data_IF_616508032096
#
_entry.id   IF_616508032096
#
_cell.length_a   1.000
_cell.length_b   1.000
_cell.length_c   1.000
_cell.angle_alpha   90.00
_cell.angle_beta   90.00
_cell.angle_gamma   90.00
#
_symmetry.space_group_name_H-M   'P 1'
#
loop_
_entity.id
_entity.type
_entity.pdbx_description
1 polymer ?
#
# COMPACT_ATOMS: atom_id res chain seq x y z
N UNK A 1 -11.44 15.03 13.63
CA UNK A 1 -10.43 13.52 13.02
C UNK A 1 -8.93 14.32 12.51
N UNK A 2 -8.01 13.40 12.06
CA UNK A 2 -6.84 13.87 11.69
C UNK A 2 -6.03 14.96 12.67
N UNK A 3 -6.08 14.64 13.55
CA UNK A 3 -5.88 15.89 14.82
C UNK A 3 -5.12 14.79 15.86
N UNK A 4 -4.09 16.00 16.66
CA UNK A 4 -3.12 14.73 17.70
C UNK A 4 -2.06 14.85 17.22
N UNK A 5 -1.23 14.35 18.04
CA UNK A 5 0.55 14.42 17.48
C UNK A 5 0.51 12.96 18.14
N UNK A 6 1.19 12.04 17.54
CA UNK A 6 1.85 10.92 17.99
C UNK A 6 2.73 11.22 19.16
N UNK A 7 2.42 10.33 20.23
CA UNK A 7 3.87 10.78 21.44
C UNK A 7 3.62 8.81 21.78
N UNK A 8 5.27 9.08 21.84
CA UNK A 8 5.84 7.61 22.20
C UNK A 8 5.66 6.82 23.60
N UNK A 9 4.80 7.91 24.92
CA UNK A 9 4.09 7.90 25.93
C UNK A 9 2.85 7.39 25.89
N UNK A 10 2.19 7.96 24.47
CA UNK A 10 0.56 7.32 24.91
C UNK A 10 0.68 5.72 24.29
N UNK A 11 1.68 5.49 23.29
CA UNK A 11 1.62 4.33 22.63
C UNK A 11 2.35 2.90 23.86
N UNK A 12 2.99 4.00 24.30
CA UNK A 12 3.79 2.56 25.51
C UNK A 12 2.41 2.36 26.83
N UNK A 13 1.75 3.38 27.12
CA UNK A 13 0.66 3.48 28.10
C UNK A 13 -0.16 2.28 27.28
N UNK A 14 -0.99 2.34 25.81
CA UNK A 14 -1.79 1.73 25.70
C UNK A 14 -0.83 0.49 25.57
N UNK A 15 -0.17 -0.23 24.62
CA UNK A 15 0.32 -1.51 24.71
C UNK A 15 0.56 -1.91 25.97
N UNK A 16 0.98 -1.36 27.55
CA UNK A 16 0.99 -1.77 28.48
C UNK A 16 -0.57 -2.02 29.40
N UNK A 17 -1.52 -1.26 28.89
CA UNK A 17 -2.60 -1.57 29.19
C UNK A 17 -3.58 -3.17 28.33
N UNK A 18 -3.08 -3.30 27.07
CA UNK A 18 -2.92 -4.36 26.85
C UNK A 18 -2.23 -5.96 27.09
N UNK A 19 -1.36 -5.72 27.88
CA UNK A 19 -0.54 -6.73 28.82
C UNK A 19 0.86 -6.83 27.68
N UNK A 20 1.18 -5.88 27.05
CA UNK A 20 2.08 -5.87 25.70
C UNK A 20 3.41 -5.20 26.48
N UNK A 21 4.96 -5.77 26.13
CA UNK A 21 5.79 -4.55 26.64
C UNK A 21 6.43 -3.99 25.11
N UNK A 22 7.04 -2.37 25.76
CA UNK A 22 7.83 -1.79 24.62
C UNK A 22 8.40 -2.04 24.68
N UNK A 23 9.76 -2.37 23.93
CA UNK A 23 11.39 -1.92 23.98
C UNK A 23 11.46 -0.28 24.20
N UNK A 24 12.60 -0.23 25.13
CA UNK A 24 13.52 1.20 24.89
C UNK A 24 13.46 2.01 23.21
N UNK A 25 13.72 1.10 22.35
CA UNK A 25 13.90 2.04 21.04
C UNK A 25 12.25 1.55 20.35
N UNK A 26 10.93 1.57 20.78
CA UNK A 26 9.73 1.71 20.74
C UNK A 26 9.37 0.58 20.00
N UNK A 27 9.76 -0.26 19.67
CA UNK A 27 9.27 -1.33 19.47
C UNK A 27 8.42 -2.32 19.95
N UNK A 28 7.17 -2.68 20.07
CA UNK A 28 6.38 -4.02 20.47
C UNK A 28 7.69 -5.26 20.51
N UNK A 29 7.59 -5.34 21.98
CA UNK A 29 8.19 -6.78 22.50
C UNK A 29 6.90 -7.92 22.28
N UNK A 30 7.22 -8.53 21.10
CA UNK A 30 6.47 -9.84 20.40
C UNK A 30 7.33 -10.60 21.50
N UNK A 31 8.15 -11.08 22.07
CA UNK A 31 9.11 -11.94 22.54
C UNK A 31 7.62 -12.83 23.49
N UNK A 32 7.30 -13.87 23.40
CA UNK A 32 6.10 -14.56 24.15
C UNK A 32 4.85 -14.37 23.46
N UNK A 33 4.94 -13.30 22.21
CA UNK A 33 3.17 -13.00 22.50
C UNK A 33 3.41 -13.74 20.75
N UNK A 34 2.08 -14.43 20.48
CA UNK A 34 2.08 -15.09 18.79
C UNK A 34 1.47 -13.76 18.22
N UNK A 35 1.07 -13.66 16.96
CA UNK A 35 0.40 -12.68 16.67
C UNK A 35 -1.11 -12.69 17.00
N UNK A 36 -1.21 -13.89 16.97
CA UNK A 36 -2.84 -14.33 17.40
C UNK A 36 -3.53 -14.07 18.72
N UNK A 37 -2.81 -14.14 19.50
CA UNK A 37 -2.34 -13.01 20.90
C UNK A 37 -2.73 -12.03 20.82
N UNK A 38 -2.27 -10.93 19.77
CA UNK A 38 -2.39 -9.39 19.54
C UNK A 38 -3.55 -9.21 19.28
N UNK A 39 -4.28 -9.90 18.74
CA UNK A 39 -5.35 -10.00 17.34
C UNK A 39 -6.51 -10.73 18.06
N UNK A 40 -7.42 -10.04 18.77
CA UNK A 40 -8.44 -10.83 19.71
C UNK A 40 -9.94 -10.91 19.18
N UNK A 41 -10.24 -10.11 17.72
CA UNK A 41 -11.61 -9.85 17.53
C UNK A 41 -12.06 -10.96 17.22
N UNK A 42 -13.10 -11.00 17.20
CA UNK A 42 -14.04 -12.16 16.14
C UNK A 42 -14.84 -12.03 15.61
N UNK A 43 -15.35 -10.88 15.10
CA UNK A 43 -16.26 -10.25 13.85
C UNK A 43 -15.51 -9.17 13.89
N UNK A 44 -16.25 -8.31 12.99
CA UNK A 44 -16.16 -7.15 11.99
C UNK A 44 -17.05 -6.22 13.32
N UNK A 45 -15.42 -5.40 13.32
CA UNK A 45 -15.72 -4.32 14.87
C UNK A 45 -16.65 -3.42 14.20
N UNK A 46 -17.52 -2.48 15.09
CA UNK A 46 -18.57 -1.52 14.20
C UNK A 46 -17.57 -0.32 13.88
N UNK A 47 -16.32 -0.40 14.75
CA UNK A 47 -15.68 1.20 14.55
C UNK A 47 -14.44 0.78 12.70
N UNK A 48 -14.54 -0.24 12.32
CA UNK A 48 -14.08 -0.94 11.16
C UNK A 48 -14.86 -1.33 9.96
N UNK A 49 -16.15 -0.93 10.71
CA UNK A 49 -17.47 -1.63 9.48
C UNK A 49 -17.17 -0.02 8.24
N UNK A 50 -17.51 -1.17 6.90
CA UNK A 50 -17.28 0.11 5.49
C UNK A 50 -18.70 0.75 5.30
N UNK A 51 -19.78 0.09 6.39
CA UNK A 51 -20.96 0.47 5.22
C UNK A 51 -21.51 1.69 5.64
N UNK A 52 -21.71 2.18 4.51
CA UNK A 52 -22.30 3.92 4.29
C UNK A 52 -21.47 5.06 5.01
N UNK A 53 -20.23 4.41 5.39
CA UNK A 53 -19.26 4.66 6.16
C UNK A 53 -18.42 6.81 4.52
N UNK A 54 -17.95 7.73 5.18
CA UNK A 54 -17.11 8.20 4.31
C UNK A 54 -15.63 8.79 5.64
N UNK A 55 -14.41 8.26 5.15
CA UNK A 55 -13.52 8.23 6.29
C UNK A 55 -12.65 9.53 5.35
N UNK A 56 -12.23 10.56 6.39
CA UNK A 56 -11.61 11.79 6.09
C UNK A 56 -9.95 11.76 6.68
N UNK A 57 -9.39 12.27 5.18
CA UNK A 57 -8.23 12.82 6.05
C UNK A 57 -8.03 14.19 5.55
N UNK A 58 -8.22 15.27 6.68
CA UNK A 58 -8.41 16.74 6.78
C UNK A 58 -7.44 17.56 7.18
N UNK A 59 -6.80 18.61 6.51
CA UNK A 59 -6.03 19.17 6.63
C UNK A 59 -6.02 20.46 8.00
N UNK A 60 -5.28 20.51 9.10
CA UNK A 60 -5.67 20.95 10.18
C UNK A 60 -4.31 22.28 10.65
N UNK A 61 -4.46 22.94 11.92
CA UNK A 61 -3.43 23.81 12.22
C UNK A 61 -1.98 23.11 12.16
N UNK A 62 -2.37 21.77 12.98
CA UNK A 62 -1.03 20.67 13.67
C UNK A 62 -0.57 19.98 12.55
N UNK A 63 -1.45 19.31 11.05
CA UNK A 63 -1.52 18.69 10.42
C UNK A 63 -1.61 19.75 8.94
N UNK A 64 -0.79 20.48 8.35
CA UNK A 64 -1.43 21.59 7.16
C UNK A 64 -0.93 21.01 6.13
N UNK A 65 -0.28 19.86 6.19
CA UNK A 65 0.39 18.84 4.69
C UNK A 65 0.14 17.92 4.31
N UNK A 66 -0.93 17.50 5.02
CA UNK A 66 -1.59 15.52 5.33
C UNK A 66 -0.92 14.85 3.67
N UNK A 67 -0.47 13.87 4.10
CA UNK A 67 -0.34 12.81 3.44
C UNK A 67 -0.93 11.37 3.62
N UNK A 68 -2.28 11.19 3.14
CA UNK A 68 -2.92 10.34 3.23
C UNK A 68 -2.67 9.11 2.11
N UNK A 69 -2.25 7.59 3.89
CA UNK A 69 -1.17 7.01 3.49
C UNK A 69 -2.62 5.34 3.69
N UNK A 70 -3.25 4.66 2.87
CA UNK A 70 -3.82 3.36 3.17
C UNK A 70 -2.79 2.28 3.01
N UNK A 71 -3.22 1.86 4.47
CA UNK A 71 -2.55 0.20 4.43
C UNK A 71 -3.49 -0.91 4.62
N UNK A 72 -3.42 -1.65 3.29
CA UNK A 72 -4.33 -2.47 3.00
C UNK A 72 -4.09 -4.05 2.87
N UNK A 73 -4.47 -4.51 4.33
CA UNK A 73 -3.75 -5.79 4.29
C UNK A 73 -4.69 -7.11 4.36
N UNK A 74 -4.03 -8.11 3.40
CA UNK A 74 -5.10 -9.36 3.29
C UNK A 74 -5.03 -10.42 4.81
N UNK A 75 -6.45 -10.41 4.79
CA UNK A 75 -6.47 -10.60 6.31
C UNK A 75 -7.56 -12.68 6.16
N UNK A 76 -6.83 -13.20 4.28
CA UNK A 76 -7.27 -14.62 4.48
C UNK A 76 -6.44 -15.23 5.27
N UNK A 77 -7.23 -16.82 5.01
CA UNK A 77 -6.66 -17.88 5.44
C UNK A 77 -5.31 -18.75 4.75
N UNK A 78 -5.40 -18.19 3.33
CA UNK A 78 -3.76 -18.01 3.04
C UNK A 78 -2.61 -17.76 3.78
N UNK A 79 -2.58 -16.46 3.54
CA UNK A 79 -1.87 -16.05 5.04
C UNK A 79 -1.17 -16.28 6.16
N UNK A 80 -2.64 -16.68 6.48
CA UNK A 80 -2.17 -17.35 8.37
C UNK A 80 -1.41 -16.77 8.83
N UNK A 81 -0.06 -17.19 9.93
CA UNK A 81 0.08 -16.32 10.30
C UNK A 81 0.85 -15.14 10.12
N UNK A 82 1.74 -14.91 8.70
CA UNK A 82 2.07 -14.05 7.97
C UNK A 82 0.99 -12.62 8.05
N UNK A 83 -0.46 -12.88 7.75
CA UNK A 83 -0.97 -11.69 8.39
C UNK A 83 -1.04 -11.14 9.59
N UNK A 84 -0.67 -11.62 10.39
CA UNK A 84 -0.84 -11.04 11.97
C UNK A 84 0.88 -10.74 12.30
N UNK A 85 1.57 -11.57 11.80
CA UNK A 85 3.17 -10.69 11.60
C UNK A 85 3.23 -9.47 10.96
N UNK A 86 2.72 -9.35 9.70
CA UNK A 86 3.08 -7.93 8.83
C UNK A 86 2.00 -7.19 9.59
N UNK A 87 0.61 -7.53 10.14
CA UNK A 87 0.38 -6.50 10.92
C UNK A 87 0.60 -6.22 12.28
N UNK A 88 1.60 -7.09 12.96
CA UNK A 88 2.75 -6.28 14.09
C UNK A 88 3.64 -5.34 13.01
N UNK A 89 3.98 -5.65 11.82
CA UNK A 89 4.88 -4.69 11.03
C UNK A 89 4.42 -3.66 10.84
N UNK A 90 3.19 -3.05 10.75
CA UNK A 90 2.41 -1.42 10.37
C UNK A 90 2.53 -1.13 11.46
N UNK A 91 2.16 -2.09 12.87
CA UNK A 91 2.19 -1.01 13.95
C UNK A 91 3.73 0.11 13.90
N UNK A 92 4.62 -0.80 14.06
CA UNK A 92 6.23 -0.18 14.41
C UNK A 92 6.57 0.94 12.85
N UNK A 93 6.23 0.53 11.67
CA UNK A 93 6.11 1.69 10.29
C UNK A 93 4.85 2.44 10.78
N UNK A 94 4.16 2.91 11.22
CA UNK A 94 3.04 3.41 11.43
C UNK A 94 3.75 4.42 13.03
N UNK A 95 4.44 3.79 14.25
CA UNK A 95 5.14 4.51 15.04
C UNK A 95 6.03 5.20 14.73
N UNK A 96 6.87 4.65 13.52
CA UNK A 96 8.16 5.27 13.21
C UNK A 96 7.49 6.29 12.77
N UNK A 97 6.79 6.48 11.58
CA UNK A 97 6.77 7.67 10.70
C UNK A 97 5.79 8.37 11.05
N UNK A 98 4.70 8.37 11.96
CA UNK A 98 4.15 9.23 13.04
C UNK A 98 4.87 10.07 13.97
N UNK A 99 6.45 9.05 14.16
CA UNK A 99 7.06 10.29 15.15
C UNK A 99 8.01 11.08 14.36
N UNK A 100 7.97 11.08 13.00
CA UNK A 100 8.64 12.64 12.40
C UNK A 100 7.61 13.30 11.91
N UNK A 101 7.82 14.82 11.42
CA UNK A 101 7.52 15.64 11.08
C UNK A 101 6.61 15.66 9.97
N UNK A 102 6.58 14.71 9.21
CA UNK A 102 6.00 14.38 8.21
C UNK A 102 4.38 14.44 8.57
N UNK A 103 3.44 15.12 8.11
CA UNK A 103 1.95 14.63 7.95
C UNK A 103 1.52 13.86 7.48
N UNK A 104 1.78 12.67 8.00
CA UNK A 104 1.09 11.68 7.54
C UNK A 104 -0.21 11.06 8.45
N UNK A 105 -1.17 10.68 7.58
CA UNK A 105 -2.38 10.16 8.16
C UNK A 105 -2.88 8.57 7.70
N UNK A 106 -2.96 7.71 8.54
CA UNK A 106 -2.93 6.22 7.81
C UNK A 106 -4.44 5.68 8.57
N UNK A 107 -4.87 4.78 7.29
CA UNK A 107 -5.92 4.40 7.32
C UNK A 107 -5.11 2.82 7.16
N UNK A 108 -6.00 2.11 8.11
CA UNK A 108 -6.11 0.71 7.91
C UNK A 108 -6.63 0.01 7.31
N UNK A 109 -6.73 -0.99 6.32
CA UNK A 109 -7.76 -2.13 5.91
C UNK A 109 -7.19 -3.37 6.07
N UNK A 110 -8.49 -3.96 6.30
CA UNK A 110 -8.69 -5.51 6.35
C UNK A 110 -9.26 -6.14 4.76
N UNK A 111 -8.40 -6.88 3.81
CA UNK A 111 -8.92 -7.27 2.93
C UNK A 111 -9.42 -8.54 3.61
N UNK A 112 -10.60 -9.56 2.66
CA UNK A 112 -10.59 -10.57 2.72
C UNK A 112 -11.24 -10.74 1.13
N UNK A 113 -11.88 -11.98 1.03
CA UNK A 113 -12.84 -12.61 -0.21
C UNK A 113 -14.42 -11.89 0.05
N UNK A 114 -14.34 -11.12 -0.70
CA UNK A 114 -15.97 -10.62 -0.99
C UNK A 114 -16.73 -11.52 -1.29
N UNK A 115 -16.36 -12.88 -2.18
CA UNK A 115 -17.54 -13.94 -2.61
C UNK A 115 -17.86 -14.94 -0.76
N UNK A 116 -16.66 -15.07 -0.16
CA UNK A 116 -16.68 -15.82 1.04
C UNK A 116 -16.91 -15.24 2.59
N UNK A 117 -16.10 -14.74 2.67
CA UNK A 117 -15.84 -13.89 4.24
C UNK A 117 -17.38 -13.05 4.23
N UNK A 118 -17.22 -13.00 5.86
CA UNK A 118 -18.16 -12.18 6.31
C UNK A 118 -17.82 -10.98 6.65
N UNK A 119 -16.79 -10.68 6.77
CA UNK A 119 -16.41 -9.27 6.82
C UNK A 119 -14.85 -9.20 5.81
N UNK A 120 -15.21 -9.19 4.59
CA UNK A 120 -14.30 -8.78 3.41
C UNK A 120 -13.71 -7.71 3.15
N UNK A 121 -14.29 -6.40 4.09
CA UNK A 121 -14.04 -5.21 3.93
C UNK A 121 -13.79 -4.87 5.26
N UNK A 122 -13.04 -4.14 5.83
CA UNK A 122 -12.77 -3.55 7.50
C UNK A 122 -12.23 -2.34 6.80
N UNK A 123 -12.28 -0.89 7.47
CA UNK A 123 -12.15 0.55 7.24
C UNK A 123 -12.04 1.01 8.01
N UNK A 124 -10.88 1.38 8.41
CA UNK A 124 -10.30 2.30 9.50
C UNK A 124 -11.01 3.61 9.30
N UNK A 125 -10.58 4.97 10.37
CA UNK A 125 -10.35 6.52 9.98
C UNK A 125 -9.03 6.70 9.55
N UNK A 126 -8.82 7.60 8.78
CA UNK A 126 -7.65 8.33 9.16
C UNK A 126 -7.29 9.36 10.24
N UNK A 127 -5.83 8.70 10.54
CA UNK A 127 -5.29 8.97 11.80
C UNK A 127 -3.92 9.33 11.81
N UNK A 128 -3.90 10.17 12.50
CA UNK A 128 -2.28 11.14 12.62
C UNK A 128 -1.51 10.33 13.89
N UNK A 129 -2.02 9.50 15.14
CA UNK A 129 -1.96 9.56 16.26
C UNK A 129 -1.46 8.26 16.60
N UNK A 130 -2.09 7.63 18.18
CA UNK A 130 -2.02 6.55 18.88
C UNK A 130 -3.53 5.82 17.84
N UNK A 131 -4.65 6.73 17.77
CA UNK A 131 -5.65 5.68 17.80
C UNK A 131 -5.64 4.85 16.21
N UNK A 132 -4.30 5.03 15.13
CA UNK A 132 -4.16 4.01 13.86
C UNK A 132 -4.11 2.83 14.79
N UNK A 133 -3.05 2.76 15.72
CA UNK A 133 -2.85 1.46 16.22
C UNK A 133 -3.81 0.42 16.94
N UNK A 134 -4.54 1.62 17.68
CA UNK A 134 -5.89 1.11 18.40
C UNK A 134 -7.15 0.76 17.42
N UNK A 135 -6.97 1.12 15.98
CA UNK A 135 -8.04 0.78 14.67
C UNK A 135 -7.40 -0.75 14.46
N UNK A 136 -5.61 -0.88 14.04
CA UNK A 136 -5.43 -2.33 13.32
C UNK A 136 -5.31 -3.39 14.98
N UNK A 137 -5.37 -2.78 15.98
CA UNK A 137 -6.07 -3.89 17.08
C UNK A 137 -7.53 -4.36 17.11
N UNK A 138 -8.14 -3.62 16.11
CA UNK A 138 -9.40 -3.94 15.68
C UNK A 138 -9.52 -4.73 14.42
N UNK A 139 -8.73 -5.02 14.00
CA UNK A 139 -9.20 -5.38 12.62
C UNK A 139 -9.20 -7.24 12.92
N UNK A 140 -10.47 -7.42 12.44
CA UNK A 140 -10.80 -9.14 12.46
C UNK A 140 -10.11 -9.98 11.61
N UNK A 141 -9.43 -10.72 11.81
CA UNK A 141 -8.66 -11.93 10.82
C UNK A 141 -9.92 -13.13 10.80
N UNK A 142 -10.51 -13.15 10.13
CA UNK A 142 -11.49 -14.19 9.90
C UNK A 142 -10.80 -15.69 9.57
N UNK A 143 -9.51 -15.06 8.44
CA UNK A 143 -8.64 -16.25 8.17
C UNK A 143 -9.52 -16.97 7.01
N UNK A 144 -10.58 -16.43 6.05
CA UNK A 144 -11.64 -16.90 5.28
C UNK A 144 -10.46 -17.43 3.59
N UNK A 145 -11.46 -17.37 2.83
CA UNK A 145 -11.05 -16.98 1.64
C UNK A 145 -11.57 -18.28 0.35
N UNK A 146 -11.61 -18.04 -0.73
CA UNK A 146 -12.58 -19.13 -1.89
C UNK A 146 -11.16 -19.47 -2.52
N UNK A 147 -11.70 -20.38 -3.23
CA UNK A 147 -11.46 -21.25 -4.35
C UNK A 147 -11.07 -20.47 -5.41
N UNK A 148 -11.35 -19.22 -5.93
CA UNK A 148 -11.35 -18.78 -6.67
C UNK A 148 -9.62 -18.15 -7.51
N UNK A 149 -9.03 -18.66 -6.93
CA UNK A 149 -7.28 -18.12 -6.73
C UNK A 149 -7.09 -16.32 -7.23
N UNK A 150 -7.62 -15.87 -6.22
CA UNK A 150 -7.47 -14.51 -6.24
C UNK A 150 -8.45 -14.13 -4.58
N UNK A 151 -7.58 -12.74 -4.55
CA UNK A 151 -8.13 -12.43 -3.21
C UNK A 151 -8.39 -10.57 -3.54
N UNK A 152 -9.59 -10.44 -3.16
CA UNK A 152 -10.51 -8.70 -3.18
C UNK A 152 -9.46 -7.37 -3.00
N UNK A 153 -8.04 -7.67 -3.41
CA UNK A 153 -7.17 -5.97 -3.27
C UNK A 153 -7.54 -4.92 -4.00
N UNK A 154 -8.40 -5.07 -4.95
CA UNK A 154 -9.32 -3.98 -5.84
C UNK A 154 -10.15 -2.88 -5.24
N UNK A 155 -11.00 -3.98 -4.23
CA UNK A 155 -11.25 -3.17 -2.42
C UNK A 155 -11.21 -2.57 -2.30
N UNK A 156 -9.95 -2.19 -2.04
CA UNK A 156 -9.09 -1.17 -1.09
C UNK A 156 -9.47 0.08 -1.97
N UNK A 157 -9.56 -0.32 -3.37
CA UNK A 157 -9.48 0.98 -4.48
C UNK A 157 -10.49 1.61 -4.53
N UNK A 158 -11.64 0.75 -4.50
CA UNK A 158 -12.93 0.73 -4.88
C UNK A 158 -13.19 1.70 -3.45
N UNK A 159 -12.83 1.30 -2.10
CA UNK A 159 -12.87 2.39 -1.06
C UNK A 159 -12.55 3.74 -0.84
N UNK A 160 -11.21 3.49 -1.42
CA UNK A 160 -10.31 4.64 -1.74
C UNK A 160 -11.34 5.76 -2.26
N UNK A 161 -12.05 5.64 -3.65
CA UNK A 161 -12.36 6.61 -4.64
C UNK A 161 -13.90 6.81 -4.50
N UNK A 162 -14.60 6.02 -3.51
CA UNK A 162 -15.93 6.60 -3.51
C UNK A 162 -16.35 6.59 -1.78
N UNK A 163 -15.40 6.27 -0.78
CA UNK A 163 -15.66 6.60 0.52
C UNK A 163 -14.63 7.12 1.31
N UNK A 164 -13.44 7.93 0.75
CA UNK A 164 -12.62 9.09 1.31
C UNK A 164 -13.32 10.10 0.89
N UNK A 165 -12.61 11.17 1.83
CA UNK A 165 -12.79 12.76 1.66
C UNK A 165 -11.11 13.37 1.87
N UNK A 166 -10.35 13.41 0.91
CA UNK A 166 -8.94 14.14 1.17
C UNK A 166 -8.56 15.67 0.79
N UNK A 167 -8.16 16.29 1.57
CA UNK A 167 -8.20 17.52 1.48
C UNK A 167 -7.01 18.18 0.90
N UNK A 168 -5.97 16.91 0.79
CA UNK A 168 -4.24 17.21 -0.16
C UNK A 168 -4.70 17.05 -1.37
N UNK A 169 -5.96 17.17 -2.21
CA UNK A 169 -6.03 18.13 -3.20
C UNK A 169 -6.32 18.68 -3.92
N UNK A 170 -6.68 19.34 -2.57
CA UNK A 170 -7.01 20.95 -3.03
C UNK A 170 -5.92 21.83 -3.48
N UNK A 171 -4.37 21.03 -2.97
CA UNK A 171 -2.64 21.20 -3.39
C UNK A 171 -2.43 20.04 -4.67
N UNK A 172 -3.62 20.03 -5.28
CA UNK A 172 -2.92 18.49 -6.45
C UNK A 172 -2.34 17.60 -5.85
N UNK A 173 -1.94 17.13 -4.47
CA UNK A 173 -1.75 15.83 -4.16
C UNK A 173 -2.73 14.65 -4.40
N UNK A 174 -1.59 13.48 -3.93
CA UNK A 174 -2.62 12.17 -4.69
C UNK A 174 -2.02 11.81 -2.93
N UNK A 175 -3.19 10.75 -2.46
CA UNK A 175 -3.08 10.01 -1.73
C UNK A 175 -1.88 8.84 -1.95
N UNK A 176 -2.18 7.44 -0.67
CA UNK A 176 -0.92 6.29 -1.22
C UNK A 176 -2.04 5.46 -0.92
N UNK A 177 -1.41 4.47 -1.71
CA UNK A 177 -2.66 2.88 -1.50
C UNK A 177 -1.41 1.96 -1.77
N UNK A 178 -0.87 1.34 -0.56
CA UNK A 178 -0.21 0.01 -0.23
C UNK A 178 -1.37 -1.30 -0.04
N UNK A 179 -1.25 -2.12 -0.83
CA UNK A 179 -1.78 -3.41 -0.79
C UNK A 179 -1.05 -4.60 -0.14
N UNK A 180 -0.90 -5.20 0.50
CA UNK A 180 -0.34 -6.25 0.99
C UNK A 180 -0.70 -7.67 1.02
N UNK A 181 -0.51 -8.59 0.58
CA UNK A 181 -1.21 -9.87 0.62
C UNK A 181 -0.12 -10.89 -0.71
N UNK A 182 -0.69 -11.83 -0.46
CA UNK A 182 -0.40 -13.49 -1.46
C UNK A 182 -0.43 -14.26 -2.73
N UNK A 183 -1.89 -13.25 -3.13
CA UNK A 183 -2.48 -13.68 -4.41
C UNK A 183 -2.58 -13.00 -5.27
N UNK A 184 -2.39 -13.42 -6.36
CA UNK A 184 -3.05 -12.75 -7.63
C UNK A 184 -4.39 -11.74 -7.69
N UNK A 185 -4.27 -10.72 -8.34
CA UNK A 185 -4.94 -9.53 -8.74
C UNK A 185 -6.47 -10.07 -9.03
N UNK A 186 -7.73 -9.98 -8.32
CA UNK A 186 -8.50 -9.96 -9.23
C UNK A 186 -9.52 -9.41 -10.06
N UNK A 187 -9.55 -9.56 -10.87
CA UNK A 187 -10.02 -9.05 -12.39
C UNK A 187 -11.48 -8.20 -12.26
N UNK A 188 -12.36 -8.47 -11.35
CA UNK A 188 -13.56 -7.57 -11.27
C UNK A 188 -14.11 -7.83 -9.80
N UNK A 189 -14.63 -6.40 -8.95
CA UNK A 189 -15.27 -6.65 -7.58
C UNK A 189 -17.19 -7.29 -8.00
N UNK A 190 -17.39 -8.29 -7.84
CA UNK A 190 -19.01 -8.49 -8.15
C UNK A 190 -19.58 -7.84 -6.93
N UNK A 191 -20.51 -7.16 -7.68
CA UNK A 191 -21.41 -5.72 -7.75
C UNK A 191 -22.41 -5.96 -6.67
N UNK A 192 -22.89 -7.63 -6.28
CA UNK A 192 -24.20 -7.74 -5.20
C UNK A 192 -23.40 -8.30 -3.74
N UNK A 193 -22.24 -8.67 -4.20
CA UNK A 193 -21.18 -8.79 -2.46
C UNK A 193 -21.16 -7.29 -2.03
N UNK A 194 -20.11 -6.81 -3.11
CA UNK A 194 -19.57 -5.58 -2.62
C UNK A 194 -20.44 -4.61 -2.26
N UNK A 195 -22.04 -4.33 -2.86
CA UNK A 195 -23.05 -3.33 -2.31
C UNK A 195 -23.53 -3.40 -0.75
N UNK A 196 -23.53 -5.61 -0.81
CA UNK A 196 -24.05 -5.86 0.33
C UNK A 196 -22.78 -5.32 1.94
N UNK A 197 -21.21 -5.20 1.41
CA UNK A 197 -20.76 -5.08 2.51
C UNK A 197 -20.55 -3.38 2.78
N UNK A 198 -20.41 -2.95 1.62
CA UNK A 198 -20.46 -1.27 1.42
C UNK A 198 -21.51 -0.55 1.65
N UNK A 199 -22.82 -1.00 1.15
CA UNK A 199 -23.92 -0.15 1.50
C UNK A 199 -24.05 0.68 0.00
N UNK A 200 -23.47 1.12 -0.87
CA UNK A 200 -23.47 1.41 -2.08
C UNK A 200 -24.35 0.58 -3.00
N UNK A 201 -25.05 1.68 -4.19
CA UNK A 201 -25.63 0.85 -4.84
C UNK A 201 -24.98 0.43 -5.88
N UNK A 202 -24.78 -0.60 -6.69
CA UNK A 202 -24.27 -1.13 -7.67
C UNK A 202 -24.90 -1.56 -9.08
N UNK A 203 -24.97 -0.96 -10.18
CA UNK A 203 -25.42 -1.68 -11.27
C UNK A 203 -25.00 -2.79 -11.88
N UNK A 204 -23.71 -2.70 -11.62
CA UNK A 204 -23.35 -4.25 -12.12
C UNK A 204 -21.45 -3.93 -11.70
N UNK A 205 -20.95 -5.10 -12.13
CA UNK A 205 -19.40 -5.97 -11.76
C UNK A 205 -18.70 -4.96 -11.71
N UNK A 206 -17.88 -4.03 -10.66
CA UNK A 206 -16.91 -3.35 -11.10
C UNK A 206 -15.37 -3.82 -11.80
N UNK A 207 -15.10 -3.45 -12.64
CA UNK A 207 -13.91 -3.80 -13.73
C UNK A 207 -12.85 -3.20 -12.96
N UNK A 208 -11.51 -4.06 -12.28
CA UNK A 208 -10.67 -3.96 -12.49
C UNK A 208 -9.77 -2.93 -13.17
N UNK A 209 -9.95 -3.16 -14.51
CA UNK A 209 -8.72 -2.17 -15.15
C UNK A 209 -9.69 -0.74 -15.43
N UNK A 210 -10.78 -0.63 -14.77
CA UNK A 210 -11.87 0.55 -15.42
C UNK A 210 -11.48 1.37 -14.19
N UNK A 211 -11.89 0.53 -13.01
CA UNK A 211 -11.19 1.03 -11.39
C UNK A 211 -10.13 1.85 -11.42
N UNK A 212 -8.92 0.78 -11.59
CA UNK A 212 -7.31 1.61 -12.00
C UNK A 212 -7.30 2.97 -12.18
N UNK A 213 -7.88 3.26 -13.33
CA UNK A 213 -7.84 4.17 -14.11
C UNK A 213 -8.11 5.55 -13.75
N UNK A 214 -9.33 5.41 -12.74
CA UNK A 214 -9.97 6.58 -11.81
C UNK A 214 -9.70 6.74 -10.30
N UNK A 215 -8.86 5.39 -10.07
CA UNK A 215 -7.92 5.60 -8.67
C UNK A 215 -6.40 6.12 -8.49
N UNK A 216 -5.81 5.96 -10.05
CA UNK A 216 -4.66 6.73 -10.52
C UNK A 216 -4.52 8.18 -10.72
N UNK A 217 -5.81 8.43 -11.24
CA UNK A 217 -5.63 10.02 -10.77
C UNK A 217 -5.68 10.53 -9.70
N UNK A 218 -5.98 9.52 -8.76
CA UNK A 218 -6.20 10.14 -6.79
C UNK A 218 -5.23 9.85 -6.04
N UNK A 219 -4.72 8.36 -6.07
CA UNK A 219 -3.49 8.04 -5.30
C UNK A 219 -2.70 7.53 -6.44
N UNK A 220 -1.55 7.24 -5.68
CA UNK A 220 -0.63 6.16 -6.01
C UNK A 220 -0.26 4.80 -5.49
N UNK A 221 -0.40 4.08 -6.73
CA UNK A 221 -0.71 2.52 -6.20
C UNK A 221 0.24 1.87 -5.70
N UNK A 222 0.53 1.06 -5.19
CA UNK A 222 1.46 0.06 -4.54
C UNK A 222 0.88 -1.48 -4.42
N UNK A 223 1.77 -2.83 -4.86
CA UNK A 223 1.13 -3.79 -4.15
C UNK A 223 2.58 -4.19 -4.06
N UNK A 224 2.36 -4.81 -2.05
CA UNK A 224 3.85 -5.32 -1.88
C UNK A 224 2.94 -7.94 -1.91
N UNK A 225 3.41 -8.29 -2.87
CA UNK A 225 3.73 -9.39 -2.50
C UNK A 225 4.35 -10.31 -1.57
N UNK A 226 3.28 -10.47 -0.37
CA UNK A 226 4.44 -11.38 1.06
C UNK A 226 4.58 -12.62 0.96
N UNK A 227 6.06 -12.94 0.71
CA UNK A 227 6.30 -14.03 0.46
C UNK A 227 6.31 -14.93 1.60
N UNK A 228 5.54 -15.96 1.76
CA UNK A 228 5.34 -16.80 3.03
C UNK A 228 5.11 -17.88 2.22
N UNK A 229 5.60 -19.74 3.41
CA UNK A 229 5.13 -20.83 3.08
C UNK A 229 5.52 -21.16 1.79
N UNK A 230 4.98 -21.98 0.80
CA UNK A 230 5.39 -21.91 -0.81
C UNK A 230 5.36 -21.34 -2.18
N UNK A 231 5.06 -20.02 -1.44
CA UNK A 231 5.27 -18.87 -2.65
C UNK A 231 4.10 -19.31 -4.01
N UNK A 232 3.01 -20.41 -3.64
CA UNK A 232 2.77 -20.75 -5.13
C UNK A 232 2.07 -20.06 -6.37
N UNK A 233 1.55 -18.50 -5.26
CA UNK A 233 0.80 -17.62 -6.32
C UNK A 233 1.77 -16.60 -7.05
N UNK A 234 2.90 -16.62 -6.60
CA UNK A 234 4.01 -15.35 -6.78
C UNK A 234 3.81 -15.60 -8.33
N UNK A 235 3.84 -16.15 -9.19
CA UNK A 235 3.96 -16.01 -10.55
C UNK A 235 2.89 -15.55 -11.17
N UNK A 236 1.42 -15.94 -10.42
CA UNK A 236 0.24 -15.33 -11.06
C UNK A 236 0.29 -14.00 -10.40
N UNK A 237 0.93 -13.88 -9.67
CA UNK A 237 0.49 -12.33 -9.23
C UNK A 237 1.46 -11.45 -10.06
N UNK A 238 2.63 -11.66 -10.38
CA UNK A 238 3.84 -10.96 -11.18
C UNK A 238 3.28 -10.92 -12.42
N UNK A 239 2.17 -12.03 -13.11
CA UNK A 239 1.21 -12.08 -14.49
C UNK A 239 0.31 -10.92 -14.54
N UNK A 240 -0.52 -11.24 -13.32
CA UNK A 240 -1.80 -10.30 -13.16
C UNK A 240 -1.21 -8.76 -12.61
N UNK A 241 -0.55 -8.56 -11.57
CA UNK A 241 -0.51 -7.04 -11.24
C UNK A 241 0.48 -6.46 -12.37
N UNK A 242 1.42 -7.37 -12.77
CA UNK A 242 2.46 -6.33 -14.41
C UNK A 242 1.86 -5.73 -15.16
N UNK A 243 0.00 -6.63 -15.31
CA UNK A 243 -0.44 -5.51 -16.48
C UNK A 243 -0.99 -4.18 -16.05
N UNK A 244 -1.01 -3.70 -14.78
CA UNK A 244 -1.45 -2.81 -14.46
C UNK A 244 -0.13 -1.89 -13.34
N UNK A 245 0.68 -2.61 -13.30
CA UNK A 245 1.62 -2.10 -12.01
C UNK A 245 2.84 -1.88 -12.81
N UNK A 246 3.69 -1.41 -12.82
CA UNK A 246 5.37 -1.41 -13.09
C UNK A 246 6.04 -1.95 -12.12
N UNK A 247 7.65 -2.01 -12.09
CA UNK A 247 8.51 -3.16 -11.34
C UNK A 247 8.45 -1.95 -9.88
N UNK A 248 8.18 -0.64 -10.06
CA UNK A 248 8.32 -0.14 -8.82
C UNK A 248 7.21 -0.02 -7.64
N UNK A 249 6.20 0.01 -8.63
CA UNK A 249 4.71 -0.03 -7.92
C UNK A 249 4.48 -1.74 -7.14
N UNK A 250 4.97 -2.60 -8.30
CA UNK A 250 4.52 -4.27 -7.90
C UNK A 250 6.18 -4.46 -7.33
N UNK A 251 6.07 -4.63 -5.93
CA UNK A 251 6.87 -5.40 -5.10
C UNK A 251 7.08 -6.91 -4.26
N UNK A 252 7.78 -7.22 -3.72
CA UNK A 252 7.82 -8.52 -3.43
C UNK A 252 9.15 -8.71 -2.11
N UNK A 253 8.13 -8.71 -1.02
CA UNK A 253 9.25 -9.36 0.04
C UNK A 253 8.62 -10.12 1.18
N UNK A 254 9.50 -10.60 1.55
CA UNK A 254 9.04 -11.64 3.06
C UNK A 254 8.71 -10.79 4.31
N UNK A 255 8.09 -10.97 4.75
CA UNK A 255 7.53 -10.65 5.91
C UNK A 255 8.34 -9.98 6.87
N UNK A 256 9.48 -10.16 7.33
CA UNK A 256 10.57 -9.65 8.05
C UNK A 256 10.82 -8.45 7.27
N UNK A 257 10.69 -8.26 6.16
CA UNK A 257 11.23 -6.93 5.30
C UNK A 257 10.12 -5.54 4.89
N UNK A 258 8.91 -6.75 5.33
CA UNK A 258 7.91 -5.20 4.72
C UNK A 258 8.16 -4.11 5.42
N UNK A 259 8.66 -3.95 6.98
CA UNK A 259 8.76 -3.15 7.29
C UNK A 259 9.12 -1.84 6.80
N UNK A 260 10.50 -2.58 6.64
CA UNK A 260 11.17 -1.43 5.77
C UNK A 260 11.57 -1.07 4.52
N UNK A 261 10.28 -1.96 3.65
CA UNK A 261 9.84 -1.72 2.40
C UNK A 261 8.53 -0.55 2.39
N UNK A 262 7.77 -0.47 3.31
CA UNK A 262 6.79 0.20 3.76
C UNK A 262 7.00 1.83 3.77
N UNK A 263 8.26 1.67 5.15
CA UNK A 263 8.80 2.80 5.71
C UNK A 263 9.65 3.65 4.36
N UNK A 264 10.55 2.69 3.57
CA UNK A 264 10.84 2.98 2.47
C UNK A 264 9.92 4.25 1.41
N UNK A 265 9.05 3.51 1.06
CA UNK A 265 8.08 3.82 -0.10
C UNK A 265 6.86 4.91 0.54
N UNK A 266 7.34 4.78 1.76
CA UNK A 266 6.28 6.27 2.55
C UNK A 266 6.98 7.51 2.42
N UNK A 267 7.80 7.07 2.76
CA UNK A 267 9.34 8.29 2.62
C UNK A 267 9.71 8.74 1.29
N UNK A 268 9.87 8.27 0.72
CA UNK A 268 10.86 8.57 -0.98
C UNK A 268 9.16 9.77 -1.41
N UNK A 269 7.92 8.54 -1.56
CA UNK A 269 6.77 9.37 -1.73
C UNK A 269 6.53 10.98 -0.84
N UNK A 270 6.78 10.32 0.33
CA UNK A 270 6.65 12.06 1.28
C UNK A 270 7.58 12.88 0.84
N UNK A 271 8.75 12.39 0.48
CA UNK A 271 9.83 13.98 0.38
C UNK A 271 9.61 14.47 -1.02
N UNK A 272 8.59 13.77 -2.00
CA UNK A 272 8.43 13.97 -3.21
C UNK A 272 7.82 14.70 -3.06
N UNK A 273 6.72 14.50 -2.25
CA UNK A 273 5.83 15.68 -2.07
C UNK A 273 5.68 16.85 -1.11
N UNK A 274 6.67 16.80 -0.59
CA UNK A 274 7.31 18.03 -0.27
C UNK A 274 8.25 18.82 -1.16
N UNK A 275 9.15 18.33 -1.57
CA UNK A 275 10.02 19.15 -2.51
C UNK A 275 9.17 19.50 -3.88
N UNK A 276 7.84 19.22 -4.47
CA UNK A 276 7.37 19.69 -5.39
C UNK A 276 6.05 20.69 -5.00
N UNK A 277 6.37 20.80 -3.36
CA UNK A 277 5.71 22.23 -3.00
C UNK A 277 6.96 23.42 -1.90
N UNK A 278 7.72 23.53 -2.92
CA UNK A 278 8.65 24.66 -1.87
C UNK A 278 8.68 25.58 -0.76
N UNK A 279 7.73 26.18 -1.46
CA UNK A 279 7.35 27.74 -0.11
C UNK A 279 6.97 26.83 1.06
N UNK A 280 7.06 25.94 0.90
CA UNK A 280 6.08 25.45 2.56
C UNK A 280 7.53 24.16 3.51
N UNK A 281 8.55 24.08 2.34
CA UNK A 281 9.72 22.71 2.45
C UNK A 281 11.00 23.58 2.71
N UNK A 282 11.00 24.77 3.40
CA UNK A 282 11.83 25.36 4.10
C UNK A 282 12.24 25.45 5.81
N UNK A 283 11.23 24.92 6.52
CA UNK A 283 11.22 25.26 7.79
C UNK A 283 11.80 24.60 8.13
N UNK A 284 12.03 22.53 7.32
CA UNK A 284 12.12 21.92 8.43
C UNK A 284 13.30 21.12 8.30
N UNK A 285 14.38 21.40 7.17
CA UNK A 285 15.52 20.35 7.00
C UNK A 285 16.86 21.14 8.08
N UNK A 286 16.93 21.82 8.99
CA UNK A 286 17.89 22.61 9.34
C UNK A 286 17.33 22.03 10.62
N UNK A 287 16.65 21.28 11.68
CA UNK A 287 16.70 20.64 12.59
C UNK A 287 16.93 19.25 13.04
N UNK A 288 17.08 18.60 11.54
CA UNK A 288 17.09 17.13 11.65
C UNK A 288 18.49 16.71 11.36
N UNK A 289 19.31 17.62 10.95
CA UNK A 289 20.77 17.42 10.17
C UNK A 289 21.71 17.71 12.05
N UNK A 290 21.27 18.97 13.00
CA UNK A 290 21.66 18.83 14.06
C UNK A 290 21.53 17.80 15.20
N UNK A 291 20.63 16.68 14.89
CA UNK A 291 20.00 16.18 16.06
C UNK A 291 21.59 14.29 15.75
N UNK A 292 21.25 14.26 14.13
CA UNK A 292 22.65 13.27 13.85
C UNK A 292 23.92 13.58 14.38
N UNK A 293 24.17 15.01 14.26
CA UNK A 293 25.71 15.70 14.47
C UNK A 293 26.01 15.23 16.17
N UNK A 294 24.63 15.81 17.39
CA UNK A 294 25.37 15.70 18.50
C UNK A 294 25.46 14.36 18.79
N UNK A 295 24.80 13.38 18.38
CA UNK A 295 25.13 11.99 18.62
C UNK A 295 26.36 10.86 18.48
N UNK A 296 26.84 11.85 17.84
CA UNK A 296 28.02 11.22 16.88
C UNK A 296 29.61 11.76 17.67
N UNK A 297 29.47 13.07 18.97
CA UNK A 297 30.02 13.76 19.35
C UNK A 297 30.31 13.29 20.91
N UNK A 298 29.30 12.44 21.11
CA UNK A 298 29.77 12.12 22.70
C UNK A 298 29.74 10.83 23.14
N UNK A 299 30.40 10.36 21.89
CA UNK A 299 30.57 8.49 22.68
C UNK A 299 31.78 8.28 21.96
N UNK A 300 33.22 8.33 22.26
CA UNK A 300 34.35 7.23 22.25
C UNK A 300 35.26 7.75 23.09
N UNK A 301 35.18 7.03 23.91
CA UNK A 301 36.77 6.70 24.34
C UNK A 301 36.41 5.40 24.83
N UNK A 302 36.98 4.23 23.69
CA UNK A 302 38.24 3.00 24.80
C UNK A 302 38.01 2.03 23.37
N UNK A 303 39.66 1.84 22.93
CA UNK A 303 40.57 1.18 22.61
C UNK A 303 39.72 -0.26 22.25
N UNK A 304 40.22 -0.33 20.35
CA UNK A 304 39.95 -1.60 19.78
C UNK A 304 40.87 -3.07 20.33
N UNK A 305 40.08 -4.06 19.71
CA UNK A 305 41.19 -4.44 18.51
C UNK A 305 40.57 -4.98 17.38
N UNK A 306 41.20 -5.26 15.64
CA UNK A 306 40.72 -5.23 14.64
C UNK A 306 40.10 -6.70 14.55
N UNK A 307 39.14 -6.03 13.52
CA UNK A 307 38.52 -7.90 12.60
C UNK A 307 37.74 -7.31 11.40
N UNK A 308 38.50 -7.76 10.20
CA UNK A 308 38.03 -7.35 8.88
C UNK A 308 36.70 -7.55 8.16
N UNK A 309 35.63 -7.16 7.83
CA UNK A 309 35.15 -7.31 6.70
C UNK A 309 34.24 -6.22 6.55
N UNK A 310 34.46 -5.66 5.17
CA UNK A 310 33.81 -4.82 3.89
C UNK A 310 32.97 -5.47 3.44
N UNK A 311 31.61 -4.92 3.25
CA UNK A 311 30.37 -5.51 2.37
C UNK A 311 29.69 -4.24 2.35
N UNK A 312 29.34 -2.87 1.59
CA UNK A 312 28.86 -2.21 1.28
C UNK A 312 28.37 -1.85 -0.26
N UNK A 313 26.99 -2.08 -0.10
CA UNK A 313 26.40 -1.80 -1.63
C UNK A 313 25.57 -0.45 -1.93
N UNK A 314 26.54 0.13 -2.61
CA UNK A 314 26.20 1.55 -3.19
C UNK A 314 24.97 1.38 -4.19
N UNK A 315 24.27 2.36 -4.46
CA UNK A 315 22.96 2.31 -5.36
C UNK A 315 23.36 4.03 -6.33
N UNK A 316 24.57 4.03 -6.88
CA UNK A 316 24.21 5.17 -7.67
C UNK A 316 23.26 4.89 -8.51
N UNK A 317 22.48 6.36 -8.66
CA UNK A 317 21.46 6.42 -9.70
C UNK A 317 22.31 7.69 -10.38
N UNK A 318 22.27 7.67 -11.70
CA UNK A 318 22.82 8.56 -13.15
C UNK A 318 21.46 9.47 -13.34
N UNK A 319 21.45 10.56 -13.39
CA UNK A 319 20.54 11.34 -14.37
C UNK A 319 20.24 11.17 -15.71
N UNK A 320 19.78 11.27 -16.82
CA UNK A 320 19.52 11.40 -17.92
C UNK A 320 18.51 12.59 -18.00
N UNK A 321 18.98 13.64 -18.63
CA UNK A 321 18.25 15.03 -19.16
C UNK A 321 17.92 14.97 -21.17
N UNK A 322 17.62 15.55 -21.03
CA UNK A 322 16.13 15.91 -22.32
C UNK A 322 16.82 16.15 -23.35
N UNK A 323 15.79 15.66 -24.59
CA UNK A 323 15.84 16.77 -25.76
C UNK A 323 16.62 16.59 -26.80
N UNK A 324 16.54 16.40 -28.02
CA UNK A 324 16.01 17.12 -29.18
C UNK A 324 15.08 16.66 -30.58
N UNK A 325 15.24 17.37 -30.76
CA UNK A 325 13.49 17.65 -32.16
C UNK A 325 14.26 17.09 -33.39
N UNK A 326 12.55 16.64 -34.01
CA UNK A 326 12.40 16.30 -35.41
C UNK A 326 13.50 16.60 -36.51
N UNK A 327 13.77 15.83 -37.61
CA UNK A 327 14.07 16.13 -38.98
C UNK A 327 13.14 15.21 -40.14
N UNK A 328 12.60 16.22 -40.54
CA UNK A 328 12.03 15.42 -41.90
C UNK A 328 12.33 15.44 -43.50
N UNK A 329 12.54 14.60 -44.43
CA UNK A 329 12.53 14.20 -45.50
C UNK A 329 11.83 13.56 -45.89
N UNK A 330 11.01 13.46 -47.38
CA UNK A 330 10.50 12.89 -48.59
C UNK A 330 11.34 11.92 -49.17
N UNK A 331 11.03 10.75 -49.82
CA UNK A 331 11.42 9.50 -50.50
C UNK A 331 10.62 8.62 -51.16
N UNK A 332 9.80 9.47 -52.17
CA UNK A 332 9.33 7.96 -53.54
C UNK A 332 10.05 6.95 -53.53
N UNK A 333 8.92 5.93 -53.60
CA UNK A 333 9.04 4.70 -54.94
C UNK A 333 9.91 3.65 -55.11
N UNK A 334 9.86 2.52 -54.48
CA UNK A 334 8.94 1.57 -56.12
C UNK A 334 8.31 0.09 -55.64
N UNK A 335 7.62 0.06 -56.54
CA UNK A 335 6.83 -1.70 -56.73
C UNK A 335 8.13 -2.84 -57.36
N UNK A 336 8.18 -3.92 -56.63
CA UNK A 336 8.37 -4.84 -57.62
C UNK A 336 7.35 -5.80 -57.51
N UNK A 337 6.20 -6.62 -58.59
CA UNK A 337 5.74 -7.65 -58.45
C UNK A 337 6.09 -9.23 -59.06
N UNK A 338 6.20 -10.34 -58.30
CA UNK A 338 6.66 -11.15 -59.27
C UNK A 338 4.89 -12.06 -58.58
N UNK A 339 3.99 -12.38 -60.08
CA UNK A 339 3.23 -13.44 -59.54
C UNK A 339 3.74 -14.70 -59.72
N UNK A 340 3.15 -15.84 -59.08
CA UNK A 340 2.66 -17.17 -59.89
C UNK A 340 2.38 -17.86 -58.49
N UNK A 341 1.07 -18.24 -58.55
CA UNK A 341 -0.19 -18.41 -59.54
C UNK A 341 -1.26 -19.70 -59.52
N UNK A 342 -2.12 -19.15 -59.51
CA UNK A 342 -3.20 -20.19 -60.27
C UNK A 342 -3.82 -20.95 -58.51
N UNK A 343 -5.07 -21.37 -58.33
CA UNK A 343 -6.28 -21.35 -59.84
C UNK A 343 -7.61 -21.71 -58.67
N UNK A 344 -8.85 -20.74 -58.57
CA UNK A 344 -10.14 -21.57 -58.77
C UNK A 344 -10.63 -22.44 -58.15
N UNK A 345 -11.58 -22.06 -57.61
CA UNK A 345 -13.05 -21.52 -57.55
C UNK A 345 -13.66 -21.83 -56.40
N UNK A 346 -14.49 -20.68 -55.96
CA UNK A 346 -15.75 -19.74 -56.15
C UNK A 346 -16.72 -21.21 -56.26
N UNK A 347 -17.75 -21.94 -55.45
CA UNK A 347 -19.11 -22.00 -55.46
C UNK A 347 -19.56 -21.78 -54.01
N UNK A 348 -19.92 -20.83 -53.50
CA UNK A 348 -20.99 -20.31 -53.61
C UNK A 348 -22.11 -21.23 -52.85
N UNK A 349 -23.56 -21.03 -51.94
CA UNK A 349 -24.83 -20.96 -52.13
C UNK A 349 -25.23 -22.24 -50.63
N UNK A 350 -26.21 -21.24 -50.06
CA UNK A 350 -27.01 -21.56 -49.33
C UNK A 350 -27.54 -22.48 -48.12
N UNK A 351 -27.97 -21.56 -47.05
CA UNK A 351 -29.36 -21.56 -46.30
C UNK A 351 -29.82 -23.09 -46.02
N UNK A 352 -30.40 -22.80 -44.62
CA UNK A 352 -30.89 -23.84 -43.92
C UNK A 352 -30.48 -25.61 -43.44
N UNK A 353 -30.69 -25.80 -42.19
CA UNK A 353 -31.88 -25.76 -41.37
C UNK A 353 -31.59 -25.59 -40.10
#
# INVERSE_FOLDING_TARGET
MGYGRWREEDFRNYSAGRGRTVRKDGTLDTSGHTAQTMYTERGLHPALDPRGVMRECCENEEHPNTIPVILALDVTGSMGSAAMEVAAKLNEVMTELLGTDMDVEFMVMGIGDLAYDRAPIQISQFESDIRIAEQLDKVYFEGGGGGNMFESYTAAWYMALHHTRLDCWKRGQKGLIITMGDEPMNPYLPARPLAQAVGDHLQRDVETGKLMKKVREKYDLYHIFVRHGSNYYEAGAKKTWGRYLDKKHFLCCDVNGIGQMLTGIITAEAEKRLAADPAKGLIRFADAAETKAAAVETGATADAPEGTAETGISWDIKPEMTAETADVTDGKKRRNRKEHGGLRGLFAGGINW
#
